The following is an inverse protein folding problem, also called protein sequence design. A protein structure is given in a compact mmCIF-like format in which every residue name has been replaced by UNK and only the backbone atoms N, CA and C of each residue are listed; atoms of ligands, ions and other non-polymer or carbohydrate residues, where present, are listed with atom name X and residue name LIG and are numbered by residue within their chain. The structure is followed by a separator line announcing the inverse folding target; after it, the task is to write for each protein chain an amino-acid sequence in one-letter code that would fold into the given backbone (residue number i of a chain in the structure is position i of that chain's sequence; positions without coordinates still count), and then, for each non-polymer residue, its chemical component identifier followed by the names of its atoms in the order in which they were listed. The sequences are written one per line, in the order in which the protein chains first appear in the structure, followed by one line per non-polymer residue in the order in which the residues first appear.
data_IF_806110921644
#
_entry.id   IF_806110921644
#
_cell.length_a   1.000
_cell.length_b   1.000
_cell.length_c   1.000
_cell.angle_alpha   90.00
_cell.angle_beta   90.00
_cell.angle_gamma   90.00
#
_symmetry.space_group_name_H-M   'P 1'
#
loop_
_entity.id
_entity.type
_entity.pdbx_description
1 polymer ?
#
# COMPACT_ATOMS: atom_id res chain seq x y z
N UNK A 1 22.21 -17.67 -16.43
CA UNK A 1 20.68 -18.23 -15.69
C UNK A 1 20.15 -17.93 -14.26
N UNK A 2 19.72 -16.88 -14.33
CA UNK A 2 19.37 -16.12 -13.13
C UNK A 2 17.94 -17.00 -12.82
N UNK A 3 18.17 -17.55 -11.98
CA UNK A 3 16.86 -18.44 -11.10
C UNK A 3 16.00 -17.02 -10.85
N UNK A 4 14.81 -17.04 -11.13
CA UNK A 4 14.18 -15.89 -10.60
C UNK A 4 13.86 -15.94 -9.02
N UNK A 5 14.55 -14.95 -8.40
CA UNK A 5 14.51 -14.26 -7.12
C UNK A 5 13.11 -14.73 -7.07
N UNK A 6 12.50 -14.86 -5.71
CA UNK A 6 11.13 -14.77 -5.34
C UNK A 6 10.66 -14.15 -4.57
N UNK A 7 11.42 -12.74 -3.99
CA UNK A 7 11.95 -12.59 -3.14
C UNK A 7 10.87 -12.93 -1.78
N UNK A 8 9.72 -12.99 -2.31
CA UNK A 8 8.60 -13.26 -1.05
C UNK A 8 8.84 -14.84 -0.45
N UNK A 9 9.92 -15.23 -0.86
CA UNK A 9 9.68 -16.50 -0.03
C UNK A 9 10.98 -16.16 1.13
N UNK A 10 11.76 -15.24 0.96
CA UNK A 10 12.39 -15.16 2.02
C UNK A 10 12.45 -13.64 3.04
N UNK A 11 11.16 -13.26 2.64
CA UNK A 11 10.40 -12.07 2.92
C UNK A 11 9.49 -12.34 4.80
N UNK A 12 9.42 -11.74 5.87
CA UNK A 12 8.87 -11.81 6.67
C UNK A 12 7.61 -11.00 6.27
N UNK A 13 6.28 -11.99 6.49
CA UNK A 13 4.82 -12.06 6.01
C UNK A 13 4.33 -11.16 6.85
N UNK A 14 3.80 -10.03 7.17
CA UNK A 14 3.23 -9.16 8.00
C UNK A 14 1.40 -8.88 7.32
N UNK A 15 0.66 -8.91 7.32
CA UNK A 15 -0.77 -8.46 7.30
C UNK A 15 -0.63 -7.31 8.06
N UNK A 16 -1.22 -6.43 6.98
CA UNK A 16 -1.24 -4.85 7.74
C UNK A 16 -2.71 -4.30 7.14
N UNK A 17 -3.77 -3.02 8.14
CA UNK A 17 -4.54 -2.22 7.48
C UNK A 17 -4.66 -0.86 7.64
N UNK A 18 -4.85 -0.15 7.31
CA UNK A 18 -5.27 1.05 7.19
C UNK A 18 -6.13 2.01 7.46
N UNK A 19 -6.57 2.36 8.82
CA UNK A 19 -8.10 2.86 8.89
C UNK A 19 -7.50 4.98 8.14
N UNK A 20 -7.99 5.88 7.65
CA UNK A 20 -7.83 6.94 6.66
C UNK A 20 -8.80 7.87 6.64
N UNK A 21 -8.95 9.06 7.10
CA UNK A 21 -9.70 10.11 6.43
C UNK A 21 -9.40 10.62 4.96
N UNK A 22 -10.01 11.19 4.17
CA UNK A 22 -9.52 11.95 3.14
C UNK A 22 -9.90 10.80 2.09
N UNK A 23 -9.91 11.66 1.14
CA UNK A 23 -10.19 10.91 -0.59
C UNK A 23 -8.86 10.81 -1.33
N UNK A 24 -8.78 9.21 -1.54
CA UNK A 24 -7.60 8.69 -2.12
C UNK A 24 -7.47 9.50 -3.46
N UNK A 25 -8.20 9.46 -4.19
CA UNK A 25 -9.28 9.86 -6.08
C UNK A 25 -8.49 11.75 -6.07
N UNK A 26 -8.53 12.40 -4.72
CA UNK A 26 -8.32 13.95 -4.85
C UNK A 26 -6.35 14.08 -4.33
N UNK A 27 -6.14 14.08 -5.05
CA UNK A 27 -4.37 15.41 -5.00
C UNK A 27 -3.49 14.06 -5.02
N UNK A 28 -4.18 12.53 -5.67
CA UNK A 28 -3.49 11.29 -4.86
C UNK A 28 -3.47 10.62 -3.88
N UNK A 29 -4.13 11.31 -2.86
CA UNK A 29 -4.31 11.26 -1.37
C UNK A 29 -3.49 11.89 -0.44
N UNK A 30 -2.67 12.66 -0.61
CA UNK A 30 -1.77 13.55 -0.08
C UNK A 30 -2.55 14.47 1.10
N UNK A 31 -3.68 14.38 1.53
CA UNK A 31 -4.69 15.07 2.92
C UNK A 31 -5.16 13.59 3.36
N UNK A 32 -4.79 12.64 3.16
CA UNK A 32 -5.58 11.68 3.56
C UNK A 32 -4.54 11.50 4.92
N UNK A 33 -5.18 11.31 6.21
CA UNK A 33 -4.70 11.27 7.63
C UNK A 33 -4.95 9.82 8.57
N UNK A 34 -3.95 9.30 8.56
CA UNK A 34 -4.35 7.77 9.33
C UNK A 34 -5.00 7.68 10.63
N UNK A 35 -5.98 6.76 11.04
CA UNK A 35 -6.63 7.33 12.51
C UNK A 35 -6.45 6.08 13.23
N UNK A 36 -6.03 4.83 12.10
CA UNK A 36 -5.92 3.91 13.02
C UNK A 36 -4.94 2.73 11.91
N UNK A 37 -4.01 1.66 12.92
CA UNK A 37 -3.02 1.19 12.17
C UNK A 37 -3.51 -0.26 13.04
N UNK A 38 -3.12 -1.66 11.90
CA UNK A 38 -3.39 -2.66 12.06
C UNK A 38 -2.69 -3.26 11.90
N UNK A 39 -1.84 -4.50 12.25
CA UNK A 39 -0.78 -5.27 11.85
C UNK A 39 -0.72 -7.12 12.57
N UNK A 40 -0.56 -7.96 11.60
CA UNK A 40 -0.58 -8.95 12.12
C UNK A 40 0.82 -10.05 11.82
N UNK A 41 1.33 -10.33 12.43
CA UNK A 41 2.65 -11.22 11.85
C UNK A 41 1.75 -12.95 10.81
N UNK A 42 1.81 -12.94 10.19
CA UNK A 42 1.37 -14.34 9.12
C UNK A 42 1.49 -15.64 10.11
N UNK A 43 2.32 -15.98 9.94
CA UNK A 43 2.76 -17.34 10.45
C UNK A 43 2.60 -17.13 12.18
N UNK A 44 3.01 -16.26 13.35
CA UNK A 44 2.82 -16.26 14.81
C UNK A 44 1.60 -16.34 14.78
N UNK A 45 0.68 -15.02 14.79
CA UNK A 45 -0.92 -14.73 14.65
C UNK A 45 -0.33 -13.18 15.91
N UNK A 46 1.27 -13.09 16.26
CA UNK A 46 1.75 -11.90 17.18
C UNK A 46 1.11 -10.33 15.99
N UNK A 47 0.04 -10.06 16.74
CA UNK A 47 -0.43 -8.52 16.50
C UNK A 47 0.15 -7.21 16.97
N UNK A 48 -0.55 -6.43 16.64
CA UNK A 48 0.01 -4.70 16.64
C UNK A 48 -1.02 -4.04 16.40
N UNK A 49 -1.94 -3.30 17.09
CA UNK A 49 -2.83 -2.23 16.72
C UNK A 49 -2.92 -0.89 17.65
N UNK A 50 -2.63 0.20 17.11
CA UNK A 50 -2.93 1.63 17.71
C UNK A 50 -3.83 2.66 16.88
N UNK A 51 -4.82 3.04 17.77
CA UNK A 51 -5.09 4.58 17.16
C UNK A 51 -4.12 5.75 17.33
N UNK A 52 -4.32 6.82 15.76
CA UNK A 52 -3.54 7.51 15.67
C UNK A 52 -4.52 8.66 16.30
N UNK A 53 -3.67 10.00 16.40
CA UNK A 53 -4.48 11.50 16.74
C UNK A 53 -3.64 12.09 16.01
N UNK A 54 -4.87 12.09 14.73
CA UNK A 54 -4.22 13.32 13.14
C UNK A 54 -4.02 14.67 13.92
N UNK A 55 -5.57 14.98 15.05
CA UNK A 55 -5.35 16.43 15.24
C UNK A 55 -4.14 16.76 16.38
N UNK A 56 -2.63 16.42 16.82
CA UNK A 56 -1.46 16.77 16.71
C UNK A 56 -1.18 17.33 15.60
N UNK A 57 -1.27 17.25 14.60
CA UNK A 57 -0.33 18.16 13.83
C UNK A 57 -1.54 18.91 12.85
N UNK A 58 -2.76 18.73 13.54
CA UNK A 58 -3.60 19.29 12.22
C UNK A 58 -4.77 19.57 13.40
N UNK A 59 -5.38 21.31 12.84
CA UNK A 59 -6.71 21.57 13.41
C UNK A 59 -7.50 21.09 12.58
N UNK A 60 -7.43 20.64 11.73
CA UNK A 60 -8.91 20.04 11.03
C UNK A 60 -8.37 18.65 10.23
N UNK A 61 -9.27 17.85 10.29
CA UNK A 61 -8.76 16.30 9.95
C UNK A 61 -9.68 15.97 8.55
N UNK A 62 -9.64 15.96 7.43
CA UNK A 62 -10.19 15.95 6.71
C UNK A 62 -11.83 14.88 6.72
N UNK A 63 -13.03 15.04 6.33
CA UNK A 63 -13.85 14.38 6.32
C UNK A 63 -13.43 12.66 6.10
N UNK A 64 -14.29 11.67 6.53
CA UNK A 64 -14.41 10.48 5.37
C UNK A 64 -15.26 10.41 4.15
N UNK A 65 -14.83 9.73 3.66
CA UNK A 65 -15.38 9.58 1.86
C UNK A 65 -16.81 9.33 2.09
N UNK A 66 -17.29 8.67 3.13
CA UNK A 66 -18.71 7.24 3.42
C UNK A 66 -18.53 7.55 4.67
N UNK A 67 -19.85 7.72 5.07
CA UNK A 67 -20.39 7.55 6.14
C UNK A 67 -20.16 6.47 7.21
N UNK A 68 -19.78 5.43 6.75
CA UNK A 68 -19.44 3.61 7.05
C UNK A 68 -17.94 3.94 7.29
N UNK A 69 -17.33 4.46 7.38
CA UNK A 69 -15.94 4.73 7.85
C UNK A 69 -16.26 5.46 9.57
N UNK A 70 -15.92 5.26 10.32
CA UNK A 70 -16.44 5.36 11.77
C UNK A 70 -15.02 6.21 12.24
N UNK A 71 -14.71 6.58 11.96
CA UNK A 71 -13.24 7.43 12.41
C UNK A 71 -13.93 8.09 14.02
N UNK A 72 -13.48 7.63 15.20
CA UNK A 72 -13.23 8.70 16.14
C UNK A 72 -13.27 10.13 16.95
N UNK A 73 -14.38 10.64 17.30
CA UNK A 73 -13.74 11.96 17.43
C UNK A 73 -12.78 12.56 18.00
N UNK A 74 -12.32 13.69 17.79
CA UNK A 74 -11.11 14.38 18.32
C UNK A 74 -11.32 14.22 20.02
N UNK A 75 -12.15 14.35 20.35
CA UNK A 75 -12.03 13.91 22.11
C UNK A 75 -11.98 12.88 22.53
N UNK A 76 -12.78 11.71 21.45
CA UNK A 76 -12.53 10.48 22.32
C UNK A 76 -10.87 10.08 21.95
N UNK A 77 -10.86 10.73 20.95
CA UNK A 77 -8.98 10.31 20.43
C UNK A 77 -7.84 10.75 21.61
N UNK A 78 -8.59 12.16 22.09
CA UNK A 78 -7.71 12.62 23.46
C UNK A 78 -8.12 11.83 24.76
N UNK A 79 -9.41 11.33 24.91
CA UNK A 79 -9.66 11.14 26.43
C UNK A 79 -8.68 9.37 25.85
N UNK A 80 -8.49 8.78 25.05
CA UNK A 80 -7.94 7.41 25.00
C UNK A 80 -6.60 7.71 24.99
N UNK A 81 -5.79 8.86 25.08
CA UNK A 81 -4.27 9.19 24.74
C UNK A 81 -4.03 8.77 23.09
N UNK A 82 -4.72 8.25 22.67
CA UNK A 82 -4.45 8.12 21.00
C UNK A 82 -2.89 8.38 20.89
N UNK A 83 -1.53 8.06 20.28
CA UNK A 83 -0.60 8.30 20.10
C UNK A 83 -0.45 9.30 18.52
N UNK A 84 0.78 10.03 18.50
CA UNK A 84 0.94 11.43 17.50
C UNK A 84 1.10 9.78 15.98
N UNK A 85 1.40 10.51 15.28
CA UNK A 85 1.41 9.85 13.80
C UNK A 85 2.70 8.89 14.08
N UNK A 86 4.03 9.90 14.83
CA UNK A 86 4.96 9.40 14.44
C UNK A 86 5.45 8.49 15.43
N UNK A 87 4.88 8.69 16.28
CA UNK A 87 4.95 7.04 17.44
C UNK A 87 4.33 5.87 17.38
N UNK A 88 3.18 6.38 16.24
CA UNK A 88 2.58 5.19 16.21
C UNK A 88 3.04 4.72 15.14
N UNK A 89 4.09 5.01 14.32
CA UNK A 89 4.84 4.57 13.08
C UNK A 89 6.29 3.96 14.26
N UNK A 90 6.85 4.28 14.63
CA UNK A 90 7.61 3.99 15.97
C UNK A 90 7.47 2.77 16.77
N UNK A 91 6.47 2.38 17.03
CA UNK A 91 5.71 1.14 17.45
C UNK A 91 5.86 0.48 16.79
N UNK A 92 5.26 0.47 15.16
CA UNK A 92 5.21 -0.40 14.22
C UNK A 92 6.08 -0.79 14.02
N UNK A 93 6.99 0.00 13.62
CA UNK A 93 8.56 0.05 13.23
C UNK A 93 9.62 -1.51 14.56
N UNK A 94 9.26 -0.94 15.82
CA UNK A 94 9.40 -1.85 16.86
C UNK A 94 8.32 -3.31 16.70
N UNK A 95 7.32 -3.07 16.38
CA UNK A 95 6.34 -4.34 15.93
C UNK A 95 7.10 -5.29 15.21
N UNK A 96 7.62 -4.88 13.96
CA UNK A 96 8.54 -5.01 13.23
C UNK A 96 9.88 -6.16 13.08
N UNK A 97 10.28 -5.37 14.10
CA UNK A 97 11.69 -5.39 14.70
C UNK A 97 11.63 -6.75 15.27
N UNK A 98 10.52 -6.86 16.43
CA UNK A 98 10.03 -8.17 16.96
C UNK A 98 9.61 -8.91 16.03
N UNK A 99 8.93 -9.11 14.93
CA UNK A 99 8.35 -10.00 14.28
C UNK A 99 10.15 -10.64 13.59
N UNK A 100 10.92 -10.50 13.00
CA UNK A 100 11.74 -10.72 12.08
C UNK A 100 13.03 -11.50 13.03
N UNK A 101 12.76 -11.67 14.19
CA UNK A 101 13.93 -12.44 15.05
C UNK A 101 15.16 -13.34 14.63
N UNK A 102 16.06 -12.66 14.22
CA UNK A 102 17.18 -12.89 13.81
C UNK A 102 17.41 -13.67 12.20
N UNK A 103 16.61 -13.98 11.53
CA UNK A 103 16.73 -14.82 10.32
C UNK A 103 16.01 -13.91 9.17
N UNK A 104 15.29 -12.85 9.05
CA UNK A 104 14.46 -12.51 8.34
C UNK A 104 15.29 -11.15 7.84
N UNK A 105 15.76 -10.57 7.23
CA UNK A 105 16.21 -9.10 6.60
C UNK A 105 15.14 -8.07 6.16
N UNK A 106 14.08 -8.80 5.24
CA UNK A 106 12.46 -8.33 4.62
C UNK A 106 11.90 -8.37 5.15
N UNK A 107 10.47 -7.50 5.20
CA UNK A 107 9.24 -7.55 5.51
C UNK A 107 8.34 -6.97 4.28
N UNK A 108 7.65 -8.10 3.83
CA UNK A 108 6.58 -8.03 3.14
C UNK A 108 4.84 -7.90 3.70
N UNK A 109 4.83 -6.61 3.45
CA UNK A 109 3.28 -5.61 3.71
C UNK A 109 2.37 -6.52 2.96
N UNK A 110 1.34 -7.03 3.58
CA UNK A 110 -0.06 -7.90 2.82
C UNK A 110 -0.91 -7.13 3.43
N UNK A 111 -1.78 -6.59 2.48
CA UNK A 111 -2.93 -5.29 2.56
C UNK A 111 -3.86 -5.79 1.21
N UNK A 112 -5.38 -5.65 1.69
CA UNK A 112 -6.36 -5.41 0.52
C UNK A 112 -6.54 -4.42 -0.08
N UNK A 113 -6.30 -4.72 -1.65
CA UNK A 113 -6.14 -3.27 -2.34
C UNK A 113 -5.21 -2.50 -2.31
N UNK A 114 -4.03 -2.99 -1.23
CA UNK A 114 -3.16 -1.94 -0.74
C UNK A 114 -2.43 -0.69 -1.95
N UNK A 115 -2.22 -1.69 -3.29
CA UNK A 115 -1.21 -0.57 -4.02
C UNK A 115 -2.08 0.47 -4.40
N UNK A 116 -3.06 0.78 -4.33
CA UNK A 116 -4.08 1.78 -4.58
C UNK A 116 -4.98 2.31 -3.32
N UNK A 117 -4.50 2.07 -2.45
CA UNK A 117 -4.70 2.32 -0.92
C UNK A 117 -3.86 2.50 -0.03
N UNK A 118 -3.69 1.27 1.10
CA UNK A 118 -2.80 1.42 1.61
C UNK A 118 -1.20 1.62 1.85
N UNK A 119 -0.72 0.95 0.84
CA UNK A 119 0.63 1.76 0.72
C UNK A 119 1.11 2.69 0.43
N UNK A 120 -0.22 3.39 -0.95
CA UNK A 120 0.10 4.91 -0.83
C UNK A 120 -0.14 5.86 0.16
N UNK A 121 -1.27 5.63 1.29
CA UNK A 121 -1.25 6.08 2.04
C UNK A 121 -0.57 6.33 3.36
N UNK A 122 0.56 5.17 3.37
CA UNK A 122 1.60 4.61 4.08
C UNK A 122 2.78 5.59 3.78
N UNK A 123 3.10 5.23 2.27
CA UNK A 123 4.45 6.70 1.86
C UNK A 123 4.51 7.51 1.83
N UNK A 124 2.89 8.54 1.73
CA UNK A 124 2.26 9.68 1.97
C UNK A 124 2.78 10.16 2.94
N UNK A 125 2.50 9.52 3.93
CA UNK A 125 2.39 9.49 5.94
C UNK A 125 4.35 9.69 5.83
N UNK A 126 4.33 8.82 5.76
CA UNK A 126 6.07 8.99 5.68
C UNK A 126 6.81 10.31 5.06
N UNK A 127 6.30 10.17 3.99
CA UNK A 127 7.42 12.37 3.23
C UNK A 127 6.51 13.11 4.08
N UNK A 128 5.59 13.26 4.12
CA UNK A 128 4.82 14.45 5.06
C UNK A 128 5.38 14.54 6.33
N UNK A 129 5.55 13.60 7.24
CA UNK A 129 6.43 13.96 8.23
C UNK A 129 7.29 13.79 8.58
N UNK A 130 7.95 13.28 7.41
CA UNK A 130 9.81 13.11 7.19
C UNK A 130 10.04 11.84 8.09
N UNK A 131 9.42 10.86 8.42
CA UNK A 131 9.52 9.97 8.44
C UNK A 131 10.32 8.13 7.93
N UNK A 132 10.46 8.86 6.99
CA UNK A 132 11.27 7.65 6.07
C UNK A 132 12.38 7.18 7.09
N UNK A 133 13.16 7.57 7.71
CA UNK A 133 14.30 6.84 8.45
C UNK A 133 13.99 6.00 9.28
N UNK A 134 12.57 6.01 10.22
CA UNK A 134 12.34 5.17 10.72
C UNK A 134 11.90 3.52 10.23
N UNK A 135 12.08 3.24 9.31
CA UNK A 135 12.36 1.76 8.50
C UNK A 135 13.57 2.25 7.45
N UNK A 136 14.54 2.65 7.85
CA UNK A 136 15.98 2.98 6.95
C UNK A 136 16.38 0.91 7.12
N UNK A 137 16.72 0.80 8.34
CA UNK A 137 17.10 -0.97 8.51
C UNK A 137 16.54 -2.06 8.10
N UNK A 138 14.99 -1.35 7.70
CA UNK A 138 13.92 -2.74 7.56
C UNK A 138 13.31 -2.62 6.36
N UNK A 139 14.42 -3.11 4.53
CA UNK A 139 14.00 -3.50 3.61
C UNK A 139 12.06 -3.75 3.61
N UNK A 140 11.08 -2.62 3.26
CA UNK A 140 9.94 -2.85 3.12
C UNK A 140 9.25 -3.30 1.83
N UNK A 141 8.86 -4.12 1.46
CA UNK A 141 7.67 -4.75 0.23
C UNK A 141 6.50 -5.06 0.70
N UNK A 142 5.65 -4.50 -0.43
CA UNK A 142 4.13 -4.21 -0.28
C UNK A 142 3.65 -5.05 -1.53
N UNK A 143 2.48 -5.92 -0.66
CA UNK A 143 2.07 -7.45 -1.83
C UNK A 143 0.69 -7.02 -2.05
N UNK A 144 -0.19 -6.56 -2.51
CA UNK A 144 -1.48 -6.34 -2.97
C UNK A 144 -2.43 -7.74 -2.86
N UNK A 145 -3.07 -8.14 -1.86
CA UNK A 145 -3.82 -9.45 -2.06
C UNK A 145 -5.05 -9.58 -3.15
N UNK A 146 -5.87 -8.23 -3.17
CA UNK A 146 -6.80 -8.26 -4.07
C UNK A 146 -6.42 -8.98 -5.46
N UNK A 147 -4.78 -8.65 -6.29
CA UNK A 147 -4.51 -9.41 -7.22
C UNK A 147 -4.35 -11.12 -6.96
N UNK A 148 -4.25 -11.34 -5.80
CA UNK A 148 -3.94 -12.57 -5.45
C UNK A 148 -5.36 -13.34 -5.62
N UNK A 149 -6.17 -12.66 -4.69
CA UNK A 149 -7.34 -13.49 -4.75
C UNK A 149 -8.36 -13.14 -6.15
N UNK A 150 -7.89 -12.27 -7.17
CA UNK A 150 -8.19 -12.54 -8.56
C UNK A 150 -8.12 -13.56 -8.88
N UNK A 151 -7.10 -14.49 -8.99
CA UNK A 151 -6.23 -15.76 -9.10
C UNK A 151 -7.00 -17.03 -8.80
N UNK A 152 -7.16 -17.04 -7.59
CA UNK A 152 -7.49 -17.78 -6.56
C UNK A 152 -8.83 -18.22 -7.10
N UNK A 153 -9.82 -17.50 -6.71
CA UNK A 153 -11.17 -16.98 -7.20
C UNK A 153 -11.50 -16.20 -8.28
N UNK A 154 -11.39 -16.57 -9.86
CA UNK A 154 -11.56 -16.16 -10.83
C UNK A 154 -13.00 -15.68 -11.32
N UNK A 155 -13.28 -14.90 -11.61
CA UNK A 155 -14.85 -14.60 -12.41
C UNK A 155 -16.07 -13.47 -10.81
N UNK A 156 -15.32 -13.26 -9.86
CA UNK A 156 -16.31 -12.85 -9.14
C UNK A 156 -16.53 -11.23 -9.21
N UNK A 157 -17.70 -11.07 -9.28
CA UNK A 157 -18.25 -9.96 -9.45
C UNK A 157 -17.58 -8.62 -8.74
N UNK A 158 -17.09 -8.68 -7.74
CA UNK A 158 -16.72 -7.94 -6.73
C UNK A 158 -15.77 -8.90 -5.56
N UNK A 159 -14.47 -7.92 -5.58
CA UNK A 159 -13.92 -8.61 -4.73
C UNK A 159 -13.06 -7.80 -3.64
N UNK A 160 -13.88 -7.03 -3.09
CA UNK A 160 -14.05 -6.30 -1.97
C UNK A 160 -13.80 -7.13 -0.51
N UNK A 161 -12.97 -6.98 0.55
CA UNK A 161 -12.58 -8.32 1.40
C UNK A 161 -14.08 -8.72 1.50
N UNK A 162 -15.17 -7.86 2.35
CA UNK A 162 -16.02 -8.14 2.64
C UNK A 162 -16.98 -9.68 1.57
N UNK A 163 -16.95 -9.81 0.42
CA UNK A 163 -17.44 -10.50 -0.54
C UNK A 163 -17.08 -11.66 -0.86
N UNK A 164 -15.23 -11.37 -0.65
CA UNK A 164 -14.54 -12.59 -0.85
C UNK A 164 -14.36 -13.57 0.77
N UNK A 165 -14.78 -12.76 1.66
CA UNK A 165 -15.18 -13.47 3.08
C UNK A 165 -16.58 -14.69 2.69
N UNK A 166 -17.64 -13.83 2.86
CA UNK A 166 -19.02 -14.15 1.77
C UNK A 166 -18.70 -15.09 1.18
N UNK A 167 -18.19 -15.37 -0.06
CA UNK A 167 -18.09 -16.11 -0.78
C UNK A 167 -17.70 -16.93 -0.26
N UNK A 168 -16.11 -17.05 0.23
CA UNK A 168 -15.61 -18.24 0.85
C UNK A 168 -15.86 -19.03 1.90
N UNK A 169 -16.78 -17.89 2.77
CA UNK A 169 -17.29 -18.69 4.52
C UNK A 169 -18.98 -19.06 4.51
N UNK A 170 -19.55 -18.61 3.09
CA UNK A 170 -21.00 -18.35 2.84
C UNK A 170 -21.61 -17.57 4.29
N UNK A 171 -20.71 -16.66 4.78
CA UNK A 171 -21.25 -15.70 6.76
C UNK A 171 -21.02 -14.23 6.40
N UNK A 172 -21.06 -13.02 7.20
CA UNK A 172 -20.93 -11.58 6.35
C UNK A 172 -20.14 -11.68 8.17
N UNK A 173 -19.00 -10.17 8.14
CA UNK A 173 -18.67 -10.20 9.04
C UNK A 173 -18.75 -8.64 9.75
N UNK A 174 -18.91 -8.10 10.56
CA UNK A 174 -19.67 -6.72 11.47
C UNK A 174 -17.87 -6.29 11.43
N UNK A 175 -18.33 -5.02 11.51
CA UNK A 175 -17.15 -3.42 12.11
C UNK A 175 -16.13 -4.05 10.87
N UNK A 176 -16.46 -3.84 9.19
CA UNK A 176 -16.10 -3.34 8.39
C UNK A 176 -15.41 -2.01 8.70
N UNK A 177 -14.00 -1.72 8.01
CA UNK A 177 -13.82 -0.13 8.42
C UNK A 177 -12.98 -0.08 9.78
N UNK A 178 -12.54 -1.58 10.34
CA UNK A 178 -11.95 -1.63 11.57
C UNK A 178 -10.70 -1.96 11.29
N UNK A 179 -9.50 -1.59 10.98
CA UNK A 179 -8.41 -2.02 11.02
C UNK A 179 -7.79 -3.42 11.88
N UNK A 180 -8.49 -3.67 12.39
CA UNK A 180 -7.95 -4.98 12.95
C UNK A 180 -8.74 -5.88 13.09
N UNK A 181 -10.51 -5.49 12.83
CA UNK A 181 -11.30 -6.51 12.09
C UNK A 181 -10.78 -6.96 10.50
N UNK A 182 -10.39 -6.12 9.49
CA UNK A 182 -9.89 -6.57 8.50
C UNK A 182 -8.33 -7.16 8.19
N UNK A 183 -7.40 -6.83 9.25
CA UNK A 183 -6.47 -7.94 9.50
C UNK A 183 -6.61 -9.28 9.69
N UNK A 184 -7.66 -9.14 10.62
CA UNK A 184 -8.29 -10.94 10.89
C UNK A 184 -8.96 -11.33 10.09
N UNK A 185 -10.20 -11.06 9.53
CA UNK A 185 -10.36 -10.92 8.06
C UNK A 185 -9.48 -11.54 7.01
N UNK A 186 -8.52 -10.82 6.71
CA UNK A 186 -7.63 -11.38 5.25
C UNK A 186 -6.37 -12.12 6.11
N UNK A 187 -6.42 -12.58 6.79
CA UNK A 187 -5.67 -13.70 7.72
C UNK A 187 -6.27 -14.75 7.13
N UNK A 188 -7.28 -14.89 7.53
CA UNK A 188 -8.44 -15.86 7.95
C UNK A 188 -8.42 -16.55 5.87
N UNK A 189 -8.92 -15.54 5.73
CA UNK A 189 -8.80 -15.55 4.05
C UNK A 189 -7.81 -16.37 3.33
N UNK A 190 -6.16 -15.77 3.95
CA UNK A 190 -5.18 -16.21 3.45
C UNK A 190 -4.99 -17.29 3.79
N UNK A 191 -5.18 -18.07 4.68
CA UNK A 191 -4.89 -19.18 5.62
C UNK A 191 -5.93 -20.91 5.00
N UNK A 192 -7.28 -20.05 4.50
CA UNK A 192 -8.11 -20.91 3.89
C UNK A 192 -7.79 -21.06 2.22
N UNK A 193 -6.79 -20.56 1.98
CA UNK A 193 -6.87 -20.88 0.10
C UNK A 193 -6.13 -22.59 0.02
N UNK A 194 -5.44 -22.67 0.90
CA UNK A 194 -4.13 -24.02 0.48
C UNK A 194 -3.11 -23.94 -0.55
N UNK A 195 -3.16 -22.73 -1.42
CA UNK A 195 -2.58 -22.26 -2.16
C UNK A 195 -1.18 -21.26 -2.09
N UNK A 196 -0.01 -21.88 -2.14
CA UNK A 196 0.96 -20.83 -2.15
C UNK A 196 0.94 -19.39 -2.42
N UNK A 197 0.82 -18.02 -1.52
CA UNK A 197 1.14 -16.94 -1.56
C UNK A 197 2.03 -16.44 -2.91
N UNK A 198 1.19 -15.95 -3.34
CA UNK A 198 2.70 -15.29 -5.20
C UNK A 198 1.71 -13.97 -5.64
N UNK A 199 2.77 -13.45 -6.32
CA UNK A 199 2.71 -12.26 -6.81
C UNK A 199 3.44 -11.44 -7.40
N UNK A 200 3.15 -10.50 -7.71
CA UNK A 200 4.41 -9.08 -7.46
C UNK A 200 4.54 -8.47 -6.46
N UNK A 201 5.58 -7.95 -6.03
CA UNK A 201 6.07 -7.32 -4.90
C UNK A 201 6.67 -5.99 -5.35
N UNK A 202 6.82 -5.32 -4.55
CA UNK A 202 6.83 -3.62 -4.83
C UNK A 202 7.86 -3.20 -3.75
N UNK A 203 9.17 -2.70 -3.97
CA UNK A 203 9.96 -1.81 -2.73
C UNK A 203 8.79 -0.79 -2.33
N UNK A 204 9.33 -0.32 -1.05
CA UNK A 204 8.84 1.09 -0.80
C UNK A 204 9.43 2.16 -1.72
N UNK A 205 8.41 3.14 -1.86
CA UNK A 205 8.34 4.04 -3.00
C UNK A 205 8.36 3.59 -4.69
N UNK A 206 8.68 2.58 -4.41
CA UNK A 206 8.01 1.78 -5.94
C UNK A 206 6.49 1.68 -6.20
N UNK A 207 6.68 1.82 -7.75
CA UNK A 207 5.26 2.21 -7.88
C UNK A 207 4.65 0.76 -8.89
N UNK A 208 3.58 0.11 -8.48
CA UNK A 208 3.42 -0.59 -9.27
C UNK A 208 2.98 -0.55 -10.52
N UNK A 209 2.80 -1.38 -11.23
CA UNK A 209 2.91 -1.39 -12.84
C UNK A 209 0.93 -1.60 -12.98
N UNK A 210 0.48 -2.12 -11.70
CA UNK A 210 -0.82 -2.32 -11.80
C UNK A 210 -1.48 -0.87 -11.32
N UNK A 211 -1.07 -0.02 -10.89
CA UNK A 211 -1.68 1.39 -10.68
C UNK A 211 -1.95 1.96 -11.50
N UNK A 212 -1.57 1.95 -12.96
CA UNK A 212 -1.74 2.52 -14.24
C UNK A 212 -3.32 2.12 -14.85
N UNK A 213 -4.18 2.26 -15.03
CA UNK A 213 -5.69 1.73 -15.79
C UNK A 213 -4.79 1.36 -16.74
N UNK A 214 -5.26 0.18 -16.92
CA UNK A 214 -5.49 -0.89 -18.28
C UNK A 214 -4.23 -1.88 -18.40
N UNK A 215 -2.96 -1.90 -16.99
CA UNK A 215 -2.16 -2.46 -17.14
C UNK A 215 -2.94 -3.40 -16.06
N UNK A 216 -2.94 -4.64 -16.55
CA UNK A 216 -3.71 -5.93 -15.74
C UNK A 216 -2.29 -6.64 -15.13
N UNK A 217 -2.72 -7.75 -14.37
CA UNK A 217 -1.87 -8.54 -13.93
C UNK A 217 -0.70 -9.51 -14.83
N UNK A 218 -1.46 -9.57 -16.20
CA UNK A 218 -1.02 -10.13 -17.07
C UNK A 218 0.31 -8.96 -17.79
N UNK A 219 0.33 -7.82 -18.20
CA UNK A 219 0.98 -6.90 -18.69
C UNK A 219 1.84 -6.65 -17.58
N UNK A 220 1.35 -6.86 -15.95
CA UNK A 220 2.59 -6.54 -15.07
C UNK A 220 3.48 -7.87 -15.19
N UNK A 221 3.24 -9.03 -15.60
CA UNK A 221 3.87 -10.01 -15.36
C UNK A 221 4.86 -10.72 -16.69
N UNK A 222 4.24 -9.71 -17.60
CA UNK A 222 5.25 -9.68 -18.81
C UNK A 222 6.48 -8.48 -18.51
N UNK A 223 5.81 -7.57 -18.58
CA UNK A 223 7.13 -6.28 -17.90
C UNK A 223 7.78 -7.06 -16.67
N UNK A 224 7.94 -7.41 -15.70
CA UNK A 224 8.58 -7.94 -14.86
C UNK A 224 9.77 -9.20 -15.47
N UNK A 225 8.98 -9.78 -16.36
CA UNK A 225 10.02 -10.76 -17.26
C UNK A 225 10.88 -10.59 -18.00
N UNK A 226 10.66 -9.16 -18.57
CA UNK A 226 11.77 -7.98 -18.96
C UNK A 226 12.57 -7.75 -18.25
N UNK A 227 12.84 -8.18 -16.45
CA UNK A 227 13.30 -7.58 -15.74
C UNK A 227 12.87 -5.85 -15.08
N UNK A 228 12.36 -4.99 -15.74
CA UNK A 228 11.61 -4.20 -15.57
C UNK A 228 10.86 -4.10 -13.86
N UNK A 229 11.29 -3.60 -12.91
CA UNK A 229 10.78 -4.01 -11.24
C UNK A 229 9.86 -3.39 -10.47
N UNK A 230 9.50 -1.64 -11.36
CA UNK A 230 8.68 -1.00 -11.20
C UNK A 230 8.53 0.35 -12.28
N UNK A 231 7.20 0.33 -11.90
CA UNK A 231 6.87 1.25 -13.40
C UNK A 231 7.59 2.91 -13.24
N UNK A 232 8.68 3.22 -12.17
CA UNK A 232 9.49 3.98 -12.84
C UNK A 232 11.18 3.82 -13.15
N UNK A 233 11.25 2.51 -12.54
CA UNK A 233 12.47 1.46 -13.41
C UNK A 233 12.53 1.39 -14.75
N UNK A 234 11.16 1.24 -15.32
CA UNK A 234 10.33 0.94 -16.45
C UNK A 234 10.46 2.39 -17.65
N UNK A 235 10.41 3.30 -17.28
CA UNK A 235 10.62 4.45 -17.49
C UNK A 235 10.94 5.16 -17.86
N UNK A 236 12.27 5.01 -17.08
CA UNK A 236 13.94 4.99 -16.74
C UNK A 236 14.61 4.57 -17.58
N UNK A 237 13.98 3.58 -17.90
CA UNK A 237 14.79 2.94 -18.87
C UNK A 237 15.05 3.24 -20.46
N UNK A 238 14.07 4.73 -20.73
CA UNK A 238 14.09 4.59 -21.78
C UNK A 238 14.00 6.62 -21.69
N UNK A 239 14.35 7.10 -22.85
CA UNK A 239 14.19 8.30 -23.40
C UNK A 239 13.32 8.97 -23.50
N UNK A 240 12.35 8.56 -23.68
CA UNK A 240 10.49 9.13 -24.34
C UNK A 240 9.81 8.08 -24.73
N UNK A 241 8.75 8.75 -25.19
CA UNK A 241 7.41 7.58 -24.89
C UNK A 241 7.65 6.79 -26.65
N UNK A 242 8.26 7.61 -27.66
CA UNK A 242 8.83 6.79 -28.63
C UNK A 242 8.96 5.48 -28.91
N UNK A 243 10.62 5.24 -27.61
CA UNK A 243 11.19 4.41 -27.56
C UNK A 243 10.59 3.47 -26.50
N UNK A 244 9.60 3.85 -26.02
CA UNK A 244 8.87 2.59 -25.09
C UNK A 244 7.96 1.96 -26.07
N UNK A 245 7.09 2.69 -26.75
CA UNK A 245 6.26 1.88 -27.53
C UNK A 245 6.83 0.96 -28.57
N UNK A 246 8.01 1.60 -29.55
CA UNK A 246 9.12 0.69 -29.90
C UNK A 246 9.79 -0.43 -29.31
N UNK A 247 10.08 -0.88 -28.07
CA UNK A 247 10.05 -1.37 -27.24
C UNK A 247 9.13 -2.88 -27.00
N UNK A 248 7.66 -1.98 -26.53
CA UNK A 248 6.40 -2.55 -25.88
C UNK A 248 5.95 -3.25 -27.57
N UNK A 249 6.11 -2.57 -29.02
CA UNK A 249 5.73 -3.67 -29.97
C UNK A 249 6.94 -4.62 -30.57
N UNK A 250 7.80 -4.88 -29.98
CA UNK A 250 8.65 -5.75 -30.29
C UNK A 250 8.88 -6.90 -29.35
N UNK A 251 7.00 -6.60 -28.23
CA UNK A 251 6.91 -7.79 -27.21
C UNK A 251 5.38 -8.47 -27.45
N UNK A 252 5.25 -9.25 -26.85
CA UNK A 252 4.09 -9.69 -26.71
C UNK A 252 3.01 -9.06 -26.34
N UNK A 253 3.23 -7.77 -26.08
CA UNK A 253 2.14 -6.81 -26.34
C UNK A 253 2.08 -5.66 -27.11
N UNK A 254 2.53 -5.74 -28.20
CA UNK A 254 2.52 -5.30 -29.15
C UNK A 254 1.15 -4.62 -30.13
N UNK A 255 0.01 -5.49 -29.56
CA UNK A 255 -1.06 -4.78 -30.21
C UNK A 255 -1.63 -3.79 -29.29
N UNK A 256 -1.07 -3.28 -28.14
CA UNK A 256 -1.62 -2.57 -27.36
C UNK A 256 -0.61 -1.56 -26.70
N UNK A 257 1.14 -1.67 -27.77
CA UNK A 257 1.91 -0.68 -27.19
C UNK A 257 1.87 1.18 -27.08
N UNK A 258 0.71 1.35 -27.95
CA UNK A 258 0.40 3.08 -27.60
C UNK A 258 -0.31 3.16 -26.48
N UNK A 259 -1.10 2.54 -26.14
CA UNK A 259 -2.56 2.54 -25.51
C UNK A 259 -1.67 2.55 -23.74
N UNK A 260 -0.40 1.78 -23.61
CA UNK A 260 -0.01 0.84 -22.45
C UNK A 260 1.27 2.47 -22.29
N UNK A 261 1.41 2.74 -23.08
CA UNK A 261 2.42 4.11 -23.11
C UNK A 261 1.97 5.21 -22.86
N UNK A 262 1.07 5.62 -23.37
CA UNK A 262 -0.08 6.68 -23.70
C UNK A 262 -0.42 6.79 -21.56
N UNK A 263 -0.90 5.85 -21.22
CA UNK A 263 -1.51 5.69 -19.86
C UNK A 263 -0.16 5.61 -18.52
N UNK A 264 0.51 5.14 -19.25
CA UNK A 264 2.34 4.72 -18.11
C UNK A 264 1.98 6.46 -18.34
N UNK A 265 2.44 7.16 -19.15
CA UNK A 265 2.89 8.66 -18.90
C UNK A 265 2.19 10.05 -18.66
N UNK A 266 0.50 9.26 -18.97
CA UNK A 266 -0.59 10.02 -18.28
C UNK A 266 -0.25 10.23 -16.38
N UNK A 267 -0.47 8.64 -16.89
CA UNK A 267 -0.25 8.02 -14.49
C UNK A 267 0.84 8.94 -14.25
N UNK A 268 2.54 8.96 -15.13
CA UNK A 268 3.49 9.98 -14.13
C UNK A 268 3.07 10.87 -14.23
N UNK A 269 2.66 11.95 -15.13
CA UNK A 269 2.24 13.02 -15.36
C UNK A 269 1.65 13.34 -13.75
N UNK A 270 0.69 12.78 -13.48
CA UNK A 270 -0.26 12.84 -12.67
C UNK A 270 0.20 12.65 -11.06
N UNK A 271 1.48 11.51 -10.99
CA UNK A 271 2.01 11.27 -10.05
C UNK A 271 3.24 12.25 -9.82
N UNK A 272 3.92 12.91 -10.68
CA UNK A 272 5.12 13.66 -10.53
C UNK A 272 4.81 15.59 -10.16
N UNK A 273 3.59 15.46 -11.22
CA UNK A 273 3.38 16.74 -11.19
C UNK A 273 2.81 17.30 -9.89
N UNK A 274 1.70 16.35 -9.62
CA UNK A 274 0.70 16.86 -8.42
C UNK A 274 1.39 16.27 -7.13
N UNK A 275 1.57 14.73 -7.09
CA UNK A 275 1.49 14.47 -5.52
C UNK A 275 2.98 14.27 -4.78
N UNK A 276 3.97 14.07 -5.66
CA UNK A 276 5.90 14.48 -4.96
C UNK A 276 5.65 15.30 -4.83
N UNK A 277 5.71 16.97 -5.63
CA UNK A 277 5.57 18.16 -5.33
C UNK A 277 5.11 18.61 -3.91
N UNK A 278 3.38 18.50 -4.07
CA UNK A 278 2.47 19.25 -2.63
C UNK A 278 3.45 17.81 -1.70
N UNK A 279 3.96 16.45 -1.46
CA UNK A 279 3.77 16.37 -0.43
C UNK A 279 5.60 16.57 0.25
N UNK A 280 6.31 17.25 -0.84
CA UNK A 280 7.39 17.67 -0.54
C UNK A 280 7.18 19.38 0.25
N UNK A 281 6.18 20.08 -0.55
CA UNK A 281 5.48 21.24 0.12
C UNK A 281 4.93 21.17 1.40
N UNK A 282 3.91 20.44 1.73
CA UNK A 282 3.77 19.92 3.20
C UNK A 282 4.64 19.25 4.20
N UNK A 283 5.90 18.50 3.99
CA UNK A 283 6.38 18.69 4.56
C UNK A 283 7.77 19.97 5.13
N UNK A 284 7.40 20.79 4.08
CA UNK A 284 8.23 21.78 4.68
C UNK A 284 7.45 22.83 5.22
N UNK A 285 6.00 22.92 5.17
CA UNK A 285 5.43 23.76 5.74
C UNK A 285 5.25 23.39 7.38
N UNK A 286 4.61 21.93 7.73
CA UNK A 286 4.64 21.21 9.04
C UNK A 286 6.37 20.88 9.78
N UNK A 287 7.57 21.13 9.13
CA UNK A 287 8.94 21.82 9.60
C UNK A 287 8.85 22.91 10.09
N UNK A 288 8.50 23.89 9.35
CA UNK A 288 8.56 25.34 9.60
C UNK A 288 7.68 26.02 11.06
N UNK A 289 6.59 25.06 11.34
CA UNK A 289 5.70 25.09 12.08
C UNK A 289 6.13 25.21 13.55
N UNK A 290 7.14 23.83 13.61
CA UNK A 290 7.86 23.25 14.64
C UNK A 290 8.46 23.99 15.03
N UNK A 291 9.45 25.06 14.21
CA UNK A 291 10.91 25.90 14.96
C UNK A 291 10.28 26.95 15.07
N UNK A 292 8.99 27.54 14.98
CA UNK A 292 8.45 28.82 15.81
C UNK A 292 7.54 28.46 16.86
N UNK A 293 7.42 27.18 17.59
CA UNK A 293 7.12 26.74 18.73
C UNK A 293 8.35 26.77 19.76
#
# INVERSE_FOLDING_TARGET
MFVSYNPFAYTKKIIYDLEFSGDLRKNGGIDCCIWQIAAMDYDTGEKFSTFVNPYLFHDEVPVPVDDRYKMPSKESLYYTGAPSIIEAMQEMCSFFKRCLKDKAFNICLMSHNGFRSDKKVFENTLIRYNMVDIFRDIPLYFFDTLYYFRKIYPGLDSYSLANLYRYKFESEFEDAHDANVDVNILSTLLKSTKKNINGAIYGLFSIPFTNVNGIGAFTEAQLLSYHFISLSHFVNSFTDKDAIVKFLSGTVMKDRAELISERIVEYLKTENIQRWPLLEQQRQELMQVKNEV
#
